data_IF_762886611390
#
_entry.id   IF_762886611390
#
_cell.length_a   1.000
_cell.length_b   1.000
_cell.length_c   1.000
_cell.angle_alpha   90.00
_cell.angle_beta   90.00
_cell.angle_gamma   90.00
#
_symmetry.space_group_name_H-M   'P 1'
#
loop_
_entity.id
_entity.type
_entity.pdbx_description
1 polymer ?
#
# COMPACT_ATOMS: atom_id res chain seq x y z
N UNK A 1 -5.37 -13.92 -34.65
CA UNK A 1 -5.31 -13.00 -33.75
C UNK A 1 -5.86 -13.41 -32.87
N UNK A 2 -4.97 -13.78 -31.93
CA UNK A 2 -5.84 -14.08 -30.58
C UNK A 2 -6.66 -13.11 -29.90
N UNK A 3 -7.99 -13.23 -29.62
CA UNK A 3 -8.19 -12.16 -28.53
C UNK A 3 -7.51 -12.12 -27.26
N UNK A 4 -6.88 -10.55 -26.78
CA UNK A 4 -6.11 -10.34 -25.70
C UNK A 4 -7.09 -10.85 -24.85
N UNK A 5 -6.76 -12.01 -24.23
CA UNK A 5 -7.39 -11.99 -22.97
C UNK A 5 -6.98 -11.29 -21.83
N UNK A 6 -8.21 -10.51 -21.19
CA UNK A 6 -8.07 -9.65 -20.42
C UNK A 6 -6.86 -10.37 -19.03
N UNK A 7 -6.02 -9.45 -19.10
CA UNK A 7 -4.42 -9.90 -17.72
C UNK A 7 -5.32 -10.34 -16.61
N UNK A 8 -4.98 -11.71 -16.03
CA UNK A 8 -5.37 -11.50 -14.47
C UNK A 8 -4.58 -10.79 -13.54
N UNK A 9 -5.46 -9.99 -12.36
CA UNK A 9 -4.92 -9.26 -11.67
C UNK A 9 -5.04 -10.14 -10.02
N UNK A 10 -4.58 -10.22 -9.91
CA UNK A 10 -4.40 -10.41 -8.41
C UNK A 10 -3.99 -9.28 -6.77
N UNK A 11 -5.60 -9.18 -6.35
CA UNK A 11 -5.40 -8.39 -5.37
C UNK A 11 -4.72 -9.10 -3.78
N UNK A 12 -3.98 -8.90 -2.81
CA UNK A 12 -4.04 -9.68 -1.95
C UNK A 12 -4.25 -8.54 -0.30
N UNK A 13 -5.28 -8.82 0.48
CA UNK A 13 -5.50 -8.15 1.69
C UNK A 13 -4.88 -9.16 3.06
N UNK A 14 -4.27 -8.03 3.49
CA UNK A 14 -3.34 -8.53 5.07
C UNK A 14 -4.21 -8.24 5.72
N UNK A 15 -4.95 -9.00 6.68
CA UNK A 15 -5.96 -8.73 7.85
C UNK A 15 -5.53 -9.03 9.48
N UNK A 16 -5.31 -8.30 10.28
CA UNK A 16 -5.69 -8.78 12.19
C UNK A 16 -6.36 -7.46 12.97
N UNK A 17 -7.12 -8.39 13.41
CA UNK A 17 -8.13 -7.61 14.25
C UNK A 17 -8.60 -6.02 13.24
N UNK A 18 -9.25 -6.60 12.39
CA UNK A 18 -9.57 -4.99 11.42
C UNK A 18 -11.53 -5.40 11.17
N UNK A 19 -12.33 -6.19 12.29
CA UNK A 19 -13.53 -6.56 11.89
C UNK A 19 -14.34 -5.02 11.55
N UNK A 20 -13.98 -3.65 12.13
CA UNK A 20 -14.61 -2.69 11.73
C UNK A 20 -14.52 -2.02 10.19
N UNK A 21 -13.68 -2.23 9.86
CA UNK A 21 -13.76 -1.72 8.27
C UNK A 21 -13.23 -2.59 6.95
N UNK A 22 -13.11 -4.17 7.36
CA UNK A 22 -12.70 -5.09 6.50
C UNK A 22 -14.12 -5.62 5.60
N UNK A 23 -15.30 -5.96 6.05
CA UNK A 23 -16.30 -5.84 4.88
C UNK A 23 -16.37 -4.68 3.80
N UNK A 24 -16.03 -3.43 4.08
CA UNK A 24 -15.77 -2.35 3.53
C UNK A 24 -14.71 -2.61 2.57
N UNK A 25 -13.59 -3.04 3.21
CA UNK A 25 -12.42 -3.26 2.64
C UNK A 25 -13.04 -4.46 1.14
N UNK A 26 -13.47 -5.59 2.13
CA UNK A 26 -13.65 -7.01 1.18
C UNK A 26 -14.78 -6.50 -0.20
N UNK A 27 -15.41 -5.94 0.33
CA UNK A 27 -16.47 -5.59 -1.19
C UNK A 27 -16.13 -4.54 -1.96
N UNK A 28 -15.40 -3.53 -1.65
CA UNK A 28 -14.45 -2.58 -2.22
C UNK A 28 -14.16 -3.12 -3.32
N UNK A 29 -13.40 -4.76 -3.08
CA UNK A 29 -12.48 -5.03 -4.01
C UNK A 29 -13.55 -6.33 -4.83
N UNK A 30 -14.30 -6.46 -4.45
CA UNK A 30 -15.48 -7.93 -5.03
C UNK A 30 -16.30 -7.26 -5.90
N UNK A 31 -16.74 -5.90 -5.87
CA UNK A 31 -17.55 -5.01 -6.43
C UNK A 31 -16.70 -4.44 -7.79
N UNK A 32 -15.44 -4.57 -7.79
CA UNK A 32 -15.02 -4.03 -9.26
C UNK A 32 -15.09 -4.39 -10.39
N UNK A 33 -15.51 -4.02 -11.56
CA UNK A 33 -15.72 -3.97 -12.74
C UNK A 33 -14.83 -5.07 -13.76
N UNK A 34 -13.36 -5.86 -12.64
CA UNK A 34 -12.95 -6.63 -13.74
C UNK A 34 -13.10 -7.83 -13.72
N UNK A 35 -13.15 -8.33 -15.31
CA UNK A 35 -13.92 -9.80 -14.50
C UNK A 35 -12.85 -10.57 -13.99
N UNK A 36 -11.43 -10.79 -14.56
CA UNK A 36 -10.29 -11.38 -14.34
C UNK A 36 -9.64 -10.97 -12.95
N UNK A 37 -10.09 -10.67 -12.05
CA UNK A 37 -9.82 -10.53 -10.72
C UNK A 37 -9.65 -11.89 -9.73
N UNK A 38 -8.20 -11.90 -9.27
CA UNK A 38 -7.92 -13.02 -8.40
C UNK A 38 -7.97 -12.10 -6.76
N UNK A 39 -8.55 -12.40 -5.89
CA UNK A 39 -8.69 -12.16 -4.43
C UNK A 39 -8.18 -12.88 -3.36
N UNK A 40 -7.36 -12.87 -2.53
CA UNK A 40 -6.58 -13.62 -1.70
C UNK A 40 -6.48 -12.44 -0.32
N UNK A 41 -7.33 -13.19 0.33
CA UNK A 41 -7.31 -13.00 2.31
C UNK A 41 -6.06 -13.51 2.97
N UNK A 42 -5.36 -12.60 4.03
CA UNK A 42 -4.11 -13.29 4.81
C UNK A 42 -4.48 -12.76 5.78
N UNK A 43 -5.10 -13.86 6.76
CA UNK A 43 -5.95 -13.15 7.92
C UNK A 43 -4.62 -13.47 9.25
N UNK A 44 -4.18 -12.70 9.79
CA UNK A 44 -3.01 -12.99 11.04
C UNK A 44 -3.68 -13.72 12.25
N UNK A 45 -4.83 -14.45 12.26
CA UNK A 45 -5.24 -15.34 13.85
C UNK A 45 -6.12 -13.92 14.44
N UNK A 46 -6.79 -13.20 14.01
CA UNK A 46 -7.71 -11.96 14.50
C UNK A 46 -8.97 -12.56 15.49
N UNK A 47 -9.32 -12.19 16.52
CA UNK A 47 -9.82 -12.04 17.42
C UNK A 47 -10.84 -11.32 17.72
N UNK A 48 -11.61 -10.75 16.65
CA UNK A 48 -12.58 -9.13 16.86
C UNK A 48 -13.42 -9.89 16.32
N UNK A 49 -14.05 -10.86 15.35
CA UNK A 49 -15.17 -10.45 14.47
C UNK A 49 -14.92 -10.57 13.01
N UNK A 50 -13.01 -10.44 12.77
CA UNK A 50 -12.79 -10.35 11.04
C UNK A 50 -13.17 -11.50 10.38
N UNK A 51 -12.79 -12.39 11.30
CA UNK A 51 -12.73 -14.22 11.03
C UNK A 51 -14.16 -14.22 10.23
N UNK A 52 -15.21 -13.89 11.09
CA UNK A 52 -16.89 -14.15 10.54
C UNK A 52 -17.19 -13.33 9.57
N UNK A 53 -16.71 -12.39 9.31
CA UNK A 53 -16.78 -11.20 8.49
C UNK A 53 -15.68 -12.17 6.99
N UNK A 54 -14.78 -12.79 6.70
CA UNK A 54 -14.05 -13.09 5.97
C UNK A 54 -15.04 -14.25 5.72
N UNK A 55 -15.07 -15.24 6.27
CA UNK A 55 -16.24 -16.65 5.84
C UNK A 55 -17.54 -15.81 5.20
N UNK A 56 -17.97 -15.30 5.69
CA UNK A 56 -19.40 -14.49 5.04
C UNK A 56 -19.01 -14.38 3.51
N UNK A 57 -17.61 -13.96 2.98
CA UNK A 57 -17.34 -14.03 1.51
C UNK A 57 -16.63 -14.66 1.06
N UNK A 58 -16.16 -15.68 1.98
CA UNK A 58 -15.59 -17.18 1.44
C UNK A 58 -15.43 -17.65 0.22
N UNK A 59 -16.54 -18.13 -0.39
CA UNK A 59 -17.04 -18.30 -1.88
C UNK A 59 -17.06 -17.43 -2.66
N UNK A 60 -16.24 -15.85 -3.00
CA UNK A 60 -15.28 -15.69 -3.62
C UNK A 60 -14.70 -15.02 -3.49
N UNK A 61 -13.59 -15.43 -2.67
CA UNK A 61 -11.86 -15.22 -2.51
C UNK A 61 -11.54 -16.01 -3.35
N UNK A 62 -10.42 -16.23 -4.49
CA UNK A 62 -9.98 -17.00 -5.06
C UNK A 62 -8.90 -18.28 -3.99
N UNK A 63 -8.55 -17.52 -2.68
CA UNK A 63 -7.94 -17.68 -1.61
C UNK A 63 -8.18 -17.39 -0.23
N UNK A 64 -7.99 -17.94 0.90
CA UNK A 64 -8.21 -17.01 2.34
C UNK A 64 -7.64 -17.75 3.17
N UNK A 65 -6.73 -17.44 4.41
CA UNK A 65 -6.51 -17.67 5.09
C UNK A 65 -6.52 -17.81 6.50
N UNK A 66 -6.98 -18.43 7.79
CA UNK A 66 -6.81 -17.09 9.26
C UNK A 66 -5.67 -17.97 9.74
N UNK A 67 -4.49 -17.57 10.40
CA UNK A 67 -3.68 -18.34 11.54
C UNK A 67 -2.53 -17.05 11.84
N UNK A 68 -1.72 -17.23 12.98
CA UNK A 68 -0.64 -16.06 13.20
C UNK A 68 0.04 -16.27 12.23
N UNK A 69 0.53 -14.73 12.11
CA UNK A 69 1.89 -14.89 10.99
C UNK A 69 2.77 -14.02 12.02
N UNK A 70 3.76 -12.98 11.30
CA UNK A 70 4.98 -12.42 11.49
C UNK A 70 4.66 -10.56 11.47
N UNK A 71 3.12 -10.47 11.10
CA UNK A 71 3.20 -9.67 10.56
C UNK A 71 2.42 -9.18 9.18
N UNK A 72 2.14 -7.67 8.98
CA UNK A 72 1.40 -7.62 7.72
C UNK A 72 2.63 -7.80 6.55
N UNK A 73 3.62 -7.32 6.62
CA UNK A 73 5.21 -7.81 5.72
C UNK A 73 4.77 -9.17 5.12
N UNK A 74 4.55 -10.42 5.74
CA UNK A 74 4.63 -11.56 5.89
C UNK A 74 3.05 -11.89 5.21
N UNK A 75 2.24 -11.40 6.14
CA UNK A 75 0.86 -11.74 5.47
C UNK A 75 0.69 -11.42 3.67
N UNK A 76 1.28 -10.48 3.42
CA UNK A 76 1.36 -9.71 2.07
C UNK A 76 2.17 -10.87 1.21
N UNK A 77 3.86 -11.22 1.72
CA UNK A 77 4.57 -12.43 0.99
C UNK A 77 3.74 -13.70 0.59
N UNK A 78 3.08 -14.32 1.73
CA UNK A 78 2.55 -15.24 1.99
C UNK A 78 0.67 -15.47 0.85
N UNK A 79 0.44 -14.05 1.04
CA UNK A 79 -0.43 -13.95 -0.23
C UNK A 79 -0.44 -13.78 -1.48
N UNK A 80 1.42 -13.06 -1.84
CA UNK A 80 1.63 -13.13 -3.37
C UNK A 80 2.43 -14.20 -3.75
N UNK A 81 3.03 -15.30 -2.56
CA UNK A 81 3.18 -16.74 -3.26
C UNK A 81 1.80 -17.11 -3.89
N UNK A 82 0.71 -17.29 -3.40
CA UNK A 82 -0.22 -17.66 -3.99
C UNK A 82 -0.91 -16.85 -5.26
N UNK A 83 -0.32 -15.58 -5.40
CA UNK A 83 -1.35 -14.96 -6.54
C UNK A 83 -0.66 -15.50 -7.91
N UNK A 84 -1.71 -15.37 -8.74
CA UNK A 84 -1.39 -16.10 -10.11
C UNK A 84 -1.30 -15.29 -10.88
N UNK A 85 -1.60 -13.59 -10.98
CA UNK A 85 -2.08 -12.53 -11.87
C UNK A 85 -0.24 -12.23 -12.07
N UNK A 86 -1.05 -11.64 -13.77
CA UNK A 86 0.35 -10.73 -14.23
C UNK A 86 0.38 -10.01 -13.48
N UNK A 87 -0.88 -8.50 -13.02
CA UNK A 87 -0.54 -7.69 -12.64
C UNK A 87 -0.89 -8.10 -10.46
N UNK A 88 -0.31 -7.56 -10.16
CA UNK A 88 0.03 -7.30 -8.15
C UNK A 88 -0.18 -6.31 -8.14
N UNK A 89 -1.57 -6.26 -6.77
CA UNK A 89 -1.76 -5.21 -6.22
C UNK A 89 -1.76 -5.94 -4.50
N UNK A 90 -1.62 -4.90 -3.24
CA UNK A 90 -2.18 -5.30 -1.90
C UNK A 90 -2.96 -3.71 -1.65
N UNK A 91 -4.30 -4.50 -0.82
CA UNK A 91 -5.14 -3.16 -0.08
C UNK A 91 -4.92 -3.33 1.17
N UNK A 92 -4.78 -3.04 2.15
CA UNK A 92 -5.04 -2.90 3.33
C UNK A 92 -5.88 -3.40 4.03
N UNK A 93 -6.57 -3.92 5.41
CA UNK A 93 -7.99 -4.30 5.65
C UNK A 93 -8.70 -3.39 5.97
N UNK A 94 -8.45 -1.89 6.19
CA UNK A 94 -8.74 -0.65 6.63
C UNK A 94 -9.20 0.20 5.32
N UNK A 95 -8.32 -0.14 4.63
CA UNK A 95 -8.42 0.98 2.96
C UNK A 95 -9.66 0.33 2.07
N UNK A 96 -9.76 1.50 1.31
CA UNK A 96 -10.85 1.31 -0.24
C UNK A 96 -10.40 1.17 -1.40
N UNK A 97 -10.33 0.70 -2.23
CA UNK A 97 -10.47 1.03 -3.87
C UNK A 97 -11.55 1.26 -4.31
N UNK A 98 -11.65 2.24 -5.12
CA UNK A 98 -12.67 2.85 -5.69
C UNK A 98 -13.63 2.29 -6.64
N UNK A 99 -14.65 2.60 -7.61
CA UNK A 99 -14.95 1.71 -8.61
C UNK A 99 -14.27 2.12 -9.83
N UNK A 100 -13.97 1.30 -10.73
CA UNK A 100 -13.23 0.72 -11.94
C UNK A 100 -11.49 1.34 -12.01
N UNK A 101 -11.37 1.25 -10.40
CA UNK A 101 -9.74 1.23 -10.16
C UNK A 101 -8.99 0.33 -10.95
N UNK A 102 -9.52 -1.06 -10.90
CA UNK A 102 -8.75 -2.20 -11.56
C UNK A 102 -8.79 -1.85 -13.23
N UNK A 103 -9.87 -1.55 -13.31
CA UNK A 103 -9.65 -1.78 -14.94
C UNK A 103 -9.28 -0.62 -15.97
N UNK A 104 -9.04 0.67 -14.68
CA UNK A 104 -7.75 2.05 -15.24
C UNK A 104 -7.04 1.63 -15.03
N UNK A 105 -5.95 0.83 -13.89
CA UNK A 105 -4.63 0.16 -13.93
C UNK A 105 -3.99 -0.51 -14.64
N UNK A 106 -5.11 -1.76 -14.95
CA UNK A 106 -5.03 -2.43 -16.44
C UNK A 106 -5.09 -1.97 -17.67
N UNK A 107 -5.64 -0.76 -17.49
CA UNK A 107 -5.06 0.10 -19.22
C UNK A 107 -4.11 0.68 -19.14
N UNK A 108 -3.56 1.44 -17.92
CA UNK A 108 -2.63 2.22 -17.72
C UNK A 108 -1.11 1.15 -18.10
N UNK A 109 -1.11 -0.02 -17.26
CA UNK A 109 -0.02 -1.02 -17.53
C UNK A 109 -0.07 -1.39 -19.25
N UNK A 110 -1.33 -1.42 -20.23
CA UNK A 110 -1.41 -1.53 -20.94
C UNK A 110 -0.47 -0.83 -22.14
N UNK A 111 -1.19 0.65 -21.97
CA UNK A 111 -0.82 1.59 -22.22
C UNK A 111 1.17 2.17 -22.23
N UNK A 112 1.40 1.95 -21.13
CA UNK A 112 2.69 1.93 -20.77
C UNK A 112 3.35 0.61 -20.17
N UNK A 113 3.42 0.08 -21.42
CA UNK A 113 4.90 -1.40 -21.12
C UNK A 113 6.04 -1.02 -20.86
N UNK A 114 6.19 -0.28 -21.28
CA UNK A 114 7.81 -0.13 -20.34
C UNK A 114 7.65 0.04 -18.32
N UNK A 115 6.15 0.31 -18.00
CA UNK A 115 6.25 0.57 -16.88
C UNK A 115 6.24 -0.50 -15.93
N UNK A 116 7.24 -0.66 -14.69
CA UNK A 116 7.07 -1.66 -13.52
C UNK A 116 6.04 -1.26 -13.01
N UNK A 117 5.19 -0.36 -12.74
CA UNK A 117 4.14 -0.05 -11.22
C UNK A 117 3.13 1.01 -12.54
N UNK A 118 1.48 1.04 -12.46
CA UNK A 118 1.41 2.42 -12.71
C UNK A 118 0.23 2.72 -10.88
N UNK A 119 0.21 3.97 -11.20
CA UNK A 119 -0.21 4.49 -9.39
C UNK A 119 -1.53 5.53 -9.98
N UNK A 120 -2.44 5.72 -9.34
CA UNK A 120 -3.29 6.79 -9.25
C UNK A 120 -2.87 7.58 -7.81
N UNK A 121 -4.55 8.75 -7.54
CA UNK A 121 -4.45 9.43 -7.04
C UNK A 121 -5.46 8.49 -5.56
N UNK A 122 -5.40 9.09 -3.98
CA UNK A 122 -6.15 8.61 -3.34
C UNK A 122 -6.93 9.40 -2.24
N UNK A 123 -8.34 9.50 -2.03
CA UNK A 123 -8.98 9.76 -1.32
C UNK A 123 -8.34 9.84 0.15
N UNK A 124 -7.93 10.85 1.34
CA UNK A 124 -8.23 10.65 2.70
C UNK A 124 -9.62 10.37 3.24
N UNK A 125 -9.74 9.63 4.12
CA UNK A 125 -11.22 9.21 4.82
C UNK A 125 -10.88 8.95 6.05
N UNK A 126 -11.50 9.21 6.99
CA UNK A 126 -11.70 9.15 8.42
C UNK A 126 -12.54 7.58 8.74
N UNK A 127 -12.25 7.62 10.05
CA UNK A 127 -13.28 6.17 10.46
C UNK A 127 -14.57 5.81 9.98
N UNK A 128 -15.51 6.45 9.81
CA UNK A 128 -16.51 6.91 9.48
C UNK A 128 -16.63 6.77 7.66
N UNK A 129 -15.30 6.61 6.96
CA UNK A 129 -15.66 6.06 5.68
C UNK A 129 -15.19 8.03 4.91
N UNK A 130 -15.43 9.24 5.81
CA UNK A 130 -15.85 10.50 5.12
C UNK A 130 -15.08 11.26 4.43
N UNK A 131 -14.74 11.65 3.44
CA UNK A 131 -13.43 12.27 3.05
C UNK A 131 -13.31 13.81 3.86
N UNK A 132 -12.06 13.69 4.29
CA UNK A 132 -11.56 14.83 4.98
C UNK A 132 -9.91 15.41 4.17
N UNK A 133 -9.92 15.31 3.05
CA UNK A 133 -8.85 15.33 2.12
C UNK A 133 -8.59 14.40 0.78
N UNK A 134 -7.69 14.84 0.70
CA UNK A 134 -6.67 13.65 -0.71
C UNK A 134 -4.93 13.78 -0.42
N UNK A 135 -4.76 12.73 -0.45
CA UNK A 135 -3.12 12.19 -0.80
C UNK A 135 -2.44 13.40 -1.62
N UNK A 136 -0.99 13.39 -1.50
CA UNK A 136 -0.27 14.17 -2.55
C UNK A 136 0.39 13.15 -3.22
N UNK A 137 -0.56 12.97 -4.05
CA UNK A 137 0.59 12.05 -4.91
C UNK A 137 0.97 12.80 -6.23
N UNK A 138 1.90 12.48 -7.02
CA UNK A 138 3.07 12.97 -8.24
C UNK A 138 3.89 12.00 -8.56
N UNK A 139 3.89 12.45 -9.91
CA UNK A 139 4.73 11.64 -10.24
C UNK A 139 6.59 11.59 -9.93
N UNK A 140 6.82 10.27 -9.67
CA UNK A 140 8.36 10.10 -8.83
C UNK A 140 8.96 8.85 -9.96
N UNK A 141 10.21 9.02 -9.92
CA UNK A 141 11.27 7.66 -10.30
C UNK A 141 12.16 7.38 -9.23
N UNK A 142 12.86 6.66 -9.50
CA UNK A 142 14.35 6.21 -8.48
C UNK A 142 14.99 7.14 -8.10
N UNK A 143 15.31 8.28 -8.88
CA UNK A 143 16.42 9.26 -8.11
C UNK A 143 14.88 10.03 -7.06
N UNK A 144 14.37 10.44 -7.36
CA UNK A 144 13.09 11.02 -6.19
C UNK A 144 13.07 10.01 -5.09
N UNK A 145 12.55 8.61 -5.55
CA UNK A 145 12.24 7.96 -4.11
C UNK A 145 13.75 8.10 -3.21
N UNK A 146 14.77 7.55 -3.98
CA UNK A 146 16.14 8.02 -3.10
C UNK A 146 16.88 8.82 -2.13
N UNK A 147 15.91 10.09 -2.36
CA UNK A 147 15.42 11.38 -1.69
C UNK A 147 14.37 11.24 -1.18
N UNK A 148 13.78 10.65 -0.48
CA UNK A 148 12.97 10.10 0.24
C UNK A 148 11.83 11.38 -0.19
N UNK A 149 11.35 11.57 -1.66
CA UNK A 149 10.15 12.11 -2.13
C UNK A 149 9.43 10.51 -2.53
N UNK A 150 8.53 10.32 -1.31
CA UNK A 150 7.34 9.66 -1.69
C UNK A 150 6.14 10.10 -1.90
N UNK A 151 5.53 10.12 -3.20
CA UNK A 151 4.21 10.60 -3.63
C UNK A 151 3.00 9.46 -4.15
N UNK A 152 3.66 8.12 -3.76
CA UNK A 152 2.54 7.24 -4.31
C UNK A 152 1.51 6.58 -3.01
N UNK A 153 0.41 6.62 -3.29
CA UNK A 153 -0.75 5.84 -2.30
C UNK A 153 -0.51 4.61 -2.65
N UNK A 154 -0.53 3.64 -1.23
CA UNK A 154 0.34 2.48 -1.75
C UNK A 154 -1.06 1.53 -2.13
N UNK A 155 -2.41 2.16 -1.41
CA UNK A 155 -4.04 1.32 -1.72
C UNK A 155 -4.18 1.69 -3.44
N UNK A 156 -3.43 2.79 -3.95
CA UNK A 156 -3.87 2.49 -5.77
C UNK A 156 -2.34 2.51 -6.38
N UNK A 157 -1.62 1.46 -6.03
CA UNK A 157 -0.42 1.11 -6.87
C UNK A 157 -0.71 -0.22 -7.37
N UNK A 158 0.05 -0.46 -8.42
CA UNK A 158 -0.43 -1.73 -9.28
C UNK A 158 0.73 -2.06 -9.98
N UNK A 159 1.71 -2.98 -9.73
CA UNK A 159 2.75 -3.58 -10.79
C UNK A 159 2.74 -4.99 -11.35
N UNK A 160 3.35 -4.87 -12.02
CA UNK A 160 3.59 -6.06 -13.08
C UNK A 160 4.47 -7.12 -11.88
N UNK A 161 3.61 -8.69 -12.04
CA UNK A 161 4.26 -9.76 -11.54
C UNK A 161 4.89 -10.33 -12.17
N UNK A 162 6.07 -10.12 -13.31
CA UNK A 162 7.06 -10.42 -13.18
C UNK A 162 8.35 -9.33 -12.90
N UNK A 163 8.23 -8.20 -12.82
CA UNK A 163 9.27 -7.53 -12.18
C UNK A 163 9.24 -7.66 -10.62
N UNK A 164 8.25 -7.92 -10.01
CA UNK A 164 7.65 -8.26 -8.88
C UNK A 164 8.85 -9.45 -8.33
N UNK A 165 8.32 -10.22 -9.14
CA UNK A 165 9.37 -11.80 -9.06
C UNK A 165 11.16 -11.70 -9.19
N UNK A 166 11.59 -10.89 -9.89
CA UNK A 166 13.09 -10.53 -9.46
C UNK A 166 13.35 -9.70 -8.20
N UNK A 167 12.82 -8.81 -7.55
CA UNK A 167 12.69 -7.96 -6.28
C UNK A 167 12.30 -8.89 -4.94
N UNK A 168 11.01 -9.61 -5.35
CA UNK A 168 10.69 -10.89 -3.95
C UNK A 168 11.46 -11.59 -3.27
N UNK A 169 11.23 -11.69 -1.58
CA UNK A 169 9.84 -11.06 -1.44
C UNK A 169 10.29 -9.62 -0.77
N UNK A 170 9.27 -9.61 -0.19
CA UNK A 170 8.77 -8.17 0.74
C UNK A 170 10.09 -8.39 1.95
N UNK A 171 10.60 -7.68 2.70
CA UNK A 171 11.77 -7.50 3.51
C UNK A 171 11.02 -7.54 4.82
N UNK A 172 10.31 -8.48 5.47
CA UNK A 172 9.93 -8.68 6.82
C UNK A 172 10.64 -7.70 7.96
N UNK A 173 11.60 -7.40 8.11
CA UNK A 173 12.58 -6.47 8.97
C UNK A 173 12.02 -5.16 8.61
N UNK A 174 11.11 -4.69 7.74
CA UNK A 174 10.41 -3.17 7.65
C UNK A 174 8.94 -3.50 8.41
N UNK A 175 9.06 -2.63 8.85
CA UNK A 175 7.58 -2.66 9.70
C UNK A 175 6.44 -1.31 9.24
N UNK A 176 7.30 -0.79 8.67
CA UNK A 176 6.83 0.70 8.08
C UNK A 176 7.11 0.87 6.34
N UNK A 177 8.25 0.57 6.22
CA UNK A 177 8.54 1.35 5.01
C UNK A 177 8.86 -0.38 3.67
N UNK A 178 8.12 -1.25 4.00
CA UNK A 178 8.43 -2.13 3.37
C UNK A 178 7.61 -1.62 1.54
N UNK A 179 6.74 -0.78 1.65
CA UNK A 179 6.16 -0.30 0.57
C UNK A 179 7.46 0.76 -0.20
N UNK A 180 7.73 1.18 0.23
CA UNK A 180 8.74 2.57 -0.13
C UNK A 180 9.65 1.64 -0.42
N UNK A 181 10.26 0.37 0.02
CA UNK A 181 11.47 -0.50 -0.17
C UNK A 181 11.08 -1.26 -1.58
N UNK A 182 9.69 -1.45 -1.62
CA UNK A 182 9.75 -2.48 -3.05
C UNK A 182 9.19 -1.23 -4.23
N UNK A 183 8.87 0.19 -3.81
CA UNK A 183 8.93 1.17 -5.61
C UNK A 183 10.11 1.25 -5.40
N UNK A 184 11.25 1.47 -4.47
CA UNK A 184 12.67 1.57 -4.83
C UNK A 184 13.37 0.81 -5.41
N UNK A 185 13.02 -0.48 -5.14
CA UNK A 185 13.51 -1.67 -6.25
C UNK A 185 13.09 -1.87 -7.53
N UNK A 186 11.61 -1.68 -7.32
CA UNK A 186 10.98 -1.36 -9.07
C UNK A 186 11.64 -0.55 -9.45
N UNK A 187 11.17 0.77 -9.06
CA UNK A 187 12.29 1.72 -10.01
C UNK A 187 13.52 1.24 -10.65
N UNK A 188 14.06 0.86 -9.68
CA UNK A 188 15.49 0.68 -10.25
C UNK A 188 15.41 -0.16 -11.77
N UNK A 189 14.20 -0.81 -11.60
CA UNK A 189 14.13 -1.70 -12.88
C UNK A 189 13.79 -1.37 -13.86
N UNK A 190 12.76 -0.14 -13.81
CA UNK A 190 11.93 0.12 -15.12
C UNK A 190 11.12 1.51 -14.36
N UNK A 191 10.49 2.02 -15.10
CA UNK A 191 9.48 3.49 -14.70
C UNK A 191 8.40 3.07 -13.79
N UNK A 192 7.97 3.86 -12.80
CA UNK A 192 6.81 4.00 -12.05
C UNK A 192 5.95 5.15 -13.07
N UNK A 193 4.73 4.95 -13.37
CA UNK A 193 3.96 6.06 -13.99
C UNK A 193 2.89 6.28 -13.10
N UNK A 194 2.68 7.57 -12.85
CA UNK A 194 1.20 8.37 -12.48
C UNK A 194 0.18 8.76 -13.20
N UNK A 195 -0.62 8.20 -12.74
CA UNK A 195 -2.41 8.79 -13.18
C UNK A 195 -2.70 9.58 -12.51
N UNK A 196 -3.18 10.47 -13.35
CA UNK A 196 -4.09 11.82 -12.34
C UNK A 196 -5.39 11.28 -12.25
N UNK A 197 -5.72 10.05 -11.40
CA UNK A 197 -7.37 9.60 -11.51
C UNK A 197 -7.09 9.10 -10.04
N UNK A 198 -8.56 9.27 -9.34
CA UNK A 198 -8.76 8.64 -8.18
C UNK A 198 -8.89 7.05 -8.33
N UNK A 199 -8.12 6.37 -7.80
CA UNK A 199 -8.78 4.75 -7.55
C UNK A 199 -8.72 4.21 -6.23
N UNK A 200 -8.52 4.86 -4.91
CA UNK A 200 -8.30 4.62 -3.77
C UNK A 200 -8.70 5.26 -2.69
N UNK A 201 -9.14 4.65 -1.51
CA UNK A 201 -9.66 5.82 -0.21
C UNK A 201 -8.73 5.65 0.93
N UNK A 202 -7.90 6.36 1.32
CA UNK A 202 -6.70 6.12 2.65
C UNK A 202 -7.26 6.10 3.59
N UNK A 203 -7.84 5.23 4.48
CA UNK A 203 -8.31 5.49 6.00
C UNK A 203 -7.54 5.83 7.30
N UNK A 204 -7.61 7.25 7.59
CA UNK A 204 -6.79 7.12 8.95
C UNK A 204 -8.32 7.27 10.03
N UNK A 205 -7.37 6.49 11.42
CA UNK A 205 -8.05 6.43 12.49
C UNK A 205 -6.77 5.81 13.38
N UNK A 206 -7.25 6.10 14.83
CA UNK A 206 -6.61 6.16 15.88
C UNK A 206 -5.33 5.20 16.13
N UNK A 207 -5.88 3.96 15.55
CA UNK A 207 -5.22 2.42 15.23
C UNK A 207 -4.53 2.40 13.58
N UNK A 208 -4.32 3.31 12.94
CA UNK A 208 -3.46 3.37 11.87
C UNK A 208 -2.22 3.00 12.12
N UNK A 209 -1.97 2.37 11.48
CA UNK A 209 -0.08 2.86 11.34
C UNK A 209 0.68 4.02 10.84
N UNK A 210 -0.45 4.20 9.92
CA UNK A 210 0.62 5.84 9.26
C UNK A 210 0.33 6.83 10.38
N UNK A 211 -0.53 6.96 11.51
CA UNK A 211 -1.06 7.42 12.36
C UNK A 211 0.65 7.65 13.87
N UNK A 212 0.80 6.79 13.83
CA UNK A 212 2.02 6.34 15.07
C UNK A 212 3.54 6.03 14.81
N UNK A 213 3.44 6.51 13.03
CA UNK A 213 4.86 5.85 12.19
C UNK A 213 5.56 7.56 12.05
N UNK A 214 5.48 8.49 12.44
CA UNK A 214 6.20 9.68 11.74
C UNK A 214 7.60 9.07 12.93
N UNK A 215 7.91 8.55 13.46
CA UNK A 215 9.55 8.30 14.01
C UNK A 215 10.21 7.34 13.94
N UNK A 216 9.36 6.20 13.67
CA UNK A 216 10.17 5.14 13.32
C UNK A 216 10.29 4.30 11.69
N UNK A 217 9.28 5.03 10.77
CA UNK A 217 9.21 5.36 9.67
C UNK A 217 10.61 5.60 8.74
N UNK A 218 11.51 6.74 9.22
CA UNK A 218 12.29 7.38 8.69
C UNK A 218 13.97 6.30 8.91
N UNK A 219 13.71 5.74 9.80
CA UNK A 219 15.28 4.98 10.23
C UNK A 219 15.21 3.63 8.78
N UNK A 220 13.79 3.53 9.14
CA UNK A 220 13.80 2.45 7.87
C UNK A 220 14.14 2.96 6.64
N UNK A 221 13.56 4.26 5.90
CA UNK A 221 13.62 4.76 4.77
C UNK A 221 15.15 4.96 4.52
N UNK A 222 15.99 5.32 5.94
CA UNK A 222 17.82 5.61 5.70
C UNK A 222 18.21 4.35 5.34
N UNK A 223 17.44 3.20 5.69
CA UNK A 223 18.24 1.62 5.71
C UNK A 223 17.77 1.57 4.30
N UNK A 224 16.81 1.74 3.55
CA UNK A 224 16.58 1.31 2.23
C UNK A 224 17.68 2.58 1.16
N UNK A 225 17.71 3.72 1.81
CA UNK A 225 18.70 4.58 1.04
C UNK A 225 19.77 3.95 1.45
N UNK A 226 20.87 3.99 1.99
CA UNK A 226 22.22 3.36 2.34
C UNK A 226 22.24 2.28 2.24
N UNK A 227 21.35 0.89 2.03
CA UNK A 227 21.22 -0.37 1.14
C UNK A 227 21.49 -0.04 -0.37
N UNK A 228 20.91 1.11 -0.95
CA UNK A 228 21.33 1.51 -2.50
C UNK A 228 22.48 2.51 -2.74
N UNK A 229 23.53 2.60 -1.67
CA UNK A 229 24.87 2.98 -1.88
C UNK A 229 24.20 4.44 -1.75
N UNK A 230 23.23 5.06 -0.84
CA UNK A 230 23.21 6.81 -0.43
C UNK A 230 24.39 7.14 0.00
N UNK A 231 24.51 8.59 0.21
CA UNK A 231 25.48 9.00 0.57
C UNK A 231 25.35 9.90 2.15
N UNK A 232 25.72 9.70 3.11
CA UNK A 232 25.63 10.89 4.22
C UNK A 232 24.93 12.24 4.16
N UNK A 233 25.74 12.90 3.15
CA UNK A 233 25.41 13.69 2.60
C UNK A 233 24.36 13.87 1.18
N UNK A 234 22.58 13.56 1.66
CA UNK A 234 21.65 13.34 0.89
C UNK A 234 20.72 14.10 1.68
N UNK A 235 19.68 14.77 0.64
CA UNK A 235 18.22 15.32 1.10
C UNK A 235 17.43 14.65 2.16
N UNK A 236 17.40 13.31 2.25
CA UNK A 236 16.66 12.15 2.74
C UNK A 236 17.36 12.20 4.48
N UNK A 237 19.27 12.73 4.22
CA UNK A 237 19.34 12.02 5.63
C UNK A 237 18.85 13.56 6.06
N UNK A 238 19.12 14.96 5.67
CA UNK A 238 18.76 15.57 5.84
C UNK A 238 17.38 16.58 6.62
N UNK A 239 16.69 15.79 5.71
CA UNK A 239 14.64 15.67 5.88
C UNK A 239 15.09 15.24 7.36
N UNK A 240 15.71 13.89 8.00
CA UNK A 240 15.69 13.42 9.03
C UNK A 240 15.95 13.70 10.48
N UNK A 241 17.18 14.32 10.20
CA UNK A 241 17.64 15.30 11.22
C UNK A 241 16.73 16.62 11.20
N UNK A 242 16.51 17.54 10.48
CA UNK A 242 15.55 18.27 10.25
C UNK A 242 14.33 18.30 11.74
N UNK A 243 13.70 16.31 10.92
CA UNK A 243 12.62 16.47 11.98
C UNK A 243 12.78 16.15 13.07
N UNK A 244 13.94 15.12 13.36
CA UNK A 244 14.41 15.16 14.26
C UNK A 244 14.63 15.80 15.57
N UNK A 245 15.03 17.00 15.17
CA UNK A 245 15.37 18.30 15.79
C UNK A 245 14.04 18.68 16.04
N UNK A 246 13.41 18.87 15.11
CA UNK A 246 11.77 19.79 14.98
C UNK A 246 10.94 19.14 15.65
N UNK A 247 11.04 17.75 16.30
CA UNK A 247 10.44 17.07 16.74
C UNK A 247 9.39 16.94 17.99
N UNK A 248 10.83 17.97 19.38
CA UNK A 248 9.96 18.58 20.52
C UNK A 248 9.06 19.61 20.18
N UNK A 249 9.28 20.06 19.53
CA UNK A 249 8.30 21.37 19.43
C UNK A 249 7.40 21.27 18.23
N UNK A 250 6.62 20.15 17.67
CA UNK A 250 5.97 19.86 16.97
C UNK A 250 5.23 18.80 17.65
N UNK A 251 5.56 18.11 18.91
CA UNK A 251 4.95 17.61 19.88
C UNK A 251 4.49 18.16 20.73
N UNK A 252 4.97 19.11 21.06
CA UNK A 252 4.34 20.94 22.22
C UNK A 252 3.19 21.35 21.19
N UNK A 253 3.62 21.66 20.24
CA UNK A 253 2.13 21.97 19.53
C UNK A 253 0.75 20.78 19.27
N UNK A 254 1.46 20.01 19.28
CA UNK A 254 0.04 18.89 19.15
C UNK A 254 -0.53 18.80 20.53
N UNK A 255 0.15 18.52 21.72
CA UNK A 255 0.34 18.53 23.18
C UNK A 255 -0.89 20.29 23.47
N UNK A 256 -0.40 21.27 22.91
CA UNK A 256 -1.10 22.33 22.70
C UNK A 256 -2.17 21.84 21.68
N UNK A 257 -3.10 21.63 21.30
CA UNK A 257 -3.84 21.72 20.45
C UNK A 257 -4.95 20.66 21.03
N UNK A 258 -4.69 19.77 21.53
CA UNK A 258 -5.59 18.76 22.00
C UNK A 258 -5.81 18.86 23.73
N UNK A 259 -4.90 20.06 24.05
CA UNK A 259 -5.50 20.58 25.65
C UNK A 259 -5.96 21.86 25.28
N UNK A 260 -6.71 22.05 24.24
CA UNK A 260 -7.63 23.39 24.29
C UNK A 260 -8.65 23.12 23.53
N UNK A 261 -9.10 21.62 23.35
CA UNK A 261 -10.29 21.37 22.65
C UNK A 261 -11.47 20.60 23.69
N UNK A 262 -11.02 20.76 25.71
CA UNK A 262 -11.71 20.26 26.27
C UNK A 262 -12.35 21.47 27.09
#
# INVERSE_FOLDING_TARGET
MSQNALPKVSIVTPSFNQAPFLEQTLRSVLEQDYPNLEYIVIDGGSSDGSLEIIHKYADRLAYWQSQPDQGQTDAINQGFARASGEILAWLNSDDLLLPGAVSVAVRALHEHPEAAMVYGDALLINAEGKTIGKFPAAQTDYRKLRRGYVHIPQQASFFRADLWRQVAPLDVSFYFAMDYDLWVRLAALAPLVYVPQLWAAFRLHGEAKSIAADDRCWPEMLRVHYRDGGKVLSPIVFKYWLRKLAAPLLMHRRKKQMGNAN
#
